data_IF_434760029014
#
_entry.id   IF_434760029014
#
_cell.length_a   1.000
_cell.length_b   1.000
_cell.length_c   1.000
_cell.angle_alpha   90.00
_cell.angle_beta   90.00
_cell.angle_gamma   90.00
#
_symmetry.space_group_name_H-M   'P 1'
#
loop_
_entity.id
_entity.type
_entity.pdbx_description
1 polymer ?
#
# COMPACT_ATOMS: atom_id res chain seq x y z
N UNK A 1 -35.86 19.69 9.72
CA UNK A 1 -34.92 18.45 8.62
C UNK A 1 -33.62 18.38 8.75
N UNK A 2 -32.58 19.82 8.63
CA UNK A 2 -31.20 20.09 9.45
C UNK A 2 -31.26 19.72 10.43
N UNK A 3 -31.85 19.81 11.78
CA UNK A 3 -31.47 19.46 13.00
C UNK A 3 -31.53 18.29 13.06
N UNK A 4 -32.11 17.69 12.79
CA UNK A 4 -32.40 15.77 12.92
C UNK A 4 -31.50 15.17 12.15
N UNK A 5 -31.04 15.77 10.99
CA UNK A 5 -29.40 15.32 10.40
C UNK A 5 -28.60 15.38 11.40
N UNK A 6 -28.14 16.74 11.82
CA UNK A 6 -27.43 16.99 13.27
C UNK A 6 -27.38 15.67 14.18
N UNK A 7 -28.66 15.78 14.61
CA UNK A 7 -28.84 15.09 15.71
C UNK A 7 -28.29 13.62 15.65
N UNK A 8 -28.46 13.08 14.67
CA UNK A 8 -28.03 11.61 13.74
C UNK A 8 -26.74 11.99 13.56
N UNK A 9 -26.16 12.82 13.66
CA UNK A 9 -24.51 12.49 13.43
C UNK A 9 -23.81 13.08 14.64
N UNK A 10 -24.26 13.28 15.87
CA UNK A 10 -24.16 13.61 17.26
C UNK A 10 -24.17 12.08 17.49
N UNK A 11 -25.14 11.21 17.83
CA UNK A 11 -25.18 9.87 17.72
C UNK A 11 -24.49 8.98 17.95
N UNK A 12 -23.57 9.17 16.40
CA UNK A 12 -22.58 8.04 15.77
C UNK A 12 -21.19 8.25 16.29
N UNK A 13 -20.99 7.29 16.82
CA UNK A 13 -19.14 7.01 17.86
C UNK A 13 -18.02 7.64 17.02
N UNK A 14 -17.71 8.51 17.73
CA UNK A 14 -16.03 9.18 17.49
C UNK A 14 -15.46 7.98 16.62
N UNK A 15 -15.42 6.79 16.39
CA UNK A 15 -14.20 5.84 16.12
C UNK A 15 -15.33 5.50 15.04
N UNK A 16 -16.49 5.65 14.38
CA UNK A 16 -17.11 4.83 13.41
C UNK A 16 -17.22 6.53 12.30
N UNK A 17 -17.26 7.41 13.03
CA UNK A 17 -16.93 8.48 11.80
C UNK A 17 -15.80 8.64 11.07
N UNK A 18 -14.72 8.37 12.02
CA UNK A 18 -12.87 8.81 11.22
C UNK A 18 -13.03 7.27 10.66
N UNK A 19 -13.60 6.44 11.12
CA UNK A 19 -13.44 5.31 10.06
C UNK A 19 -13.99 5.33 8.75
N UNK A 20 -15.69 6.07 8.33
CA UNK A 20 -16.39 6.28 7.21
C UNK A 20 -15.16 6.98 6.52
N UNK A 21 -14.79 8.18 6.89
CA UNK A 21 -14.42 9.43 6.57
C UNK A 21 -12.82 8.74 6.15
N UNK A 22 -12.35 7.70 7.00
CA UNK A 22 -11.19 6.85 6.10
C UNK A 22 -11.12 6.43 5.10
N UNK A 23 -12.16 5.71 5.13
CA UNK A 23 -12.95 4.87 3.62
C UNK A 23 -13.21 5.16 2.49
N UNK A 24 -13.75 6.68 2.75
CA UNK A 24 -14.03 7.67 1.79
C UNK A 24 -12.87 8.08 0.89
N UNK A 25 -11.90 8.47 2.13
CA UNK A 25 -10.50 8.78 0.97
C UNK A 25 -10.01 7.81 0.82
N UNK A 26 -9.71 6.51 0.49
CA UNK A 26 -9.52 5.02 0.19
C UNK A 26 -10.18 4.84 -1.29
N UNK A 27 -11.86 5.21 -1.17
CA UNK A 27 -12.38 5.15 -2.42
C UNK A 27 -12.26 5.98 -3.37
N UNK A 28 -11.99 7.35 -2.70
CA UNK A 28 -11.17 8.57 -3.94
C UNK A 28 -10.11 8.39 -3.91
N UNK A 29 -9.46 7.45 -3.60
CA UNK A 29 -7.95 7.29 -3.70
C UNK A 29 -7.67 6.05 -5.10
N UNK A 30 -8.63 4.84 -5.06
CA UNK A 30 -9.12 4.00 -5.68
C UNK A 30 -9.74 4.53 -7.50
N UNK A 31 -10.50 5.80 -7.25
CA UNK A 31 -10.95 6.19 -8.30
C UNK A 31 -10.26 7.02 -8.59
N UNK A 32 -9.13 7.24 -8.48
CA UNK A 32 -8.15 8.53 -8.95
C UNK A 32 -8.41 9.66 -9.06
N UNK A 33 -9.16 10.12 -7.96
CA UNK A 33 -9.72 11.45 -7.66
C UNK A 33 -8.40 12.29 -6.36
N UNK A 34 -7.20 11.89 -7.19
CA UNK A 34 -6.06 11.93 -5.55
C UNK A 34 -6.40 13.13 -4.88
N UNK A 35 -6.87 14.36 -5.38
CA UNK A 35 -7.27 15.94 -4.79
C UNK A 35 -8.30 15.15 -3.62
N UNK A 36 -8.96 14.70 -3.96
CA UNK A 36 -10.09 14.78 -2.99
C UNK A 36 -9.64 13.56 -1.66
N UNK A 37 -9.15 12.41 -2.09
CA UNK A 37 -8.44 11.74 -0.98
C UNK A 37 -7.87 12.56 -0.52
N UNK A 38 -7.05 13.17 -0.99
CA UNK A 38 -5.64 14.10 -0.23
C UNK A 38 -6.17 14.77 1.01
N UNK A 39 -7.16 15.63 0.24
CA UNK A 39 -7.81 16.89 1.39
C UNK A 39 -8.69 16.01 2.65
N UNK A 40 -9.17 14.75 2.45
CA UNK A 40 -9.63 13.86 3.33
C UNK A 40 -8.54 13.23 4.23
N UNK A 41 -7.33 12.45 3.87
CA UNK A 41 -6.58 11.96 4.32
C UNK A 41 -5.54 13.18 5.32
N UNK A 42 -5.51 14.36 5.08
CA UNK A 42 -5.36 15.08 5.75
C UNK A 42 -6.20 16.09 6.49
N UNK A 43 -7.29 15.66 6.32
CA UNK A 43 -8.58 16.43 7.59
C UNK A 43 -7.82 16.38 8.82
N UNK A 44 -8.34 17.09 9.61
CA UNK A 44 -8.02 17.76 11.34
C UNK A 44 -8.54 16.31 12.10
N UNK A 45 -9.45 15.98 11.48
CA UNK A 45 -10.29 14.41 12.38
C UNK A 45 -9.58 13.47 11.89
N UNK A 46 -8.54 13.80 10.88
CA UNK A 46 -7.16 12.28 10.54
C UNK A 46 -5.69 12.35 10.77
N UNK A 47 -5.82 13.44 11.33
CA UNK A 47 -4.19 14.30 11.48
C UNK A 47 -3.58 13.20 12.46
N UNK A 48 -2.34 12.75 12.40
CA UNK A 48 -1.73 12.24 13.61
C UNK A 48 -1.64 12.89 14.66
N UNK A 49 -1.52 12.56 16.20
CA UNK A 49 -1.69 13.14 17.40
C UNK A 49 -0.51 13.87 17.86
N UNK A 50 -0.79 14.81 18.01
CA UNK A 50 0.00 15.70 18.68
C UNK A 50 1.40 15.34 19.58
N UNK A 51 2.95 15.83 19.47
CA UNK A 51 3.53 14.84 20.63
C UNK A 51 3.18 15.26 21.90
N UNK A 52 3.24 14.35 22.44
CA UNK A 52 2.79 14.53 23.90
C UNK A 52 1.51 13.80 23.98
N UNK A 53 0.13 14.18 23.22
CA UNK A 53 -0.93 13.83 23.63
C UNK A 53 -1.12 12.71 23.47
N UNK A 54 -1.55 11.71 24.21
CA UNK A 54 -1.94 10.82 24.00
C UNK A 54 -3.47 10.42 22.74
N UNK A 55 -3.50 9.42 22.07
CA UNK A 55 -4.25 9.90 20.97
C UNK A 55 -5.48 8.78 21.74
N UNK A 56 -7.28 9.65 21.18
CA UNK A 56 -7.89 9.49 21.70
C UNK A 56 -8.64 7.91 21.86
N UNK A 57 -8.24 7.05 20.79
CA UNK A 57 -7.73 5.69 20.45
C UNK A 57 -7.56 5.27 19.78
N UNK A 58 -7.07 3.72 20.02
CA UNK A 58 -6.42 2.65 19.15
C UNK A 58 -6.85 3.18 17.92
N UNK A 59 -8.12 3.21 17.15
CA UNK A 59 -8.46 3.04 16.40
C UNK A 59 -8.39 4.43 15.49
N UNK A 60 -8.32 5.71 16.43
CA UNK A 60 -7.88 6.63 15.74
C UNK A 60 -6.43 6.89 15.31
N UNK A 61 -5.44 6.46 15.90
CA UNK A 61 -4.27 6.57 16.16
C UNK A 61 -3.84 5.33 14.87
N UNK A 62 -4.33 4.45 14.22
CA UNK A 62 -4.38 3.50 13.21
C UNK A 62 -4.80 4.00 12.03
N UNK A 63 -5.85 4.69 12.34
CA UNK A 63 -6.39 5.21 10.75
C UNK A 63 -5.32 6.90 10.88
N UNK A 64 -5.32 7.36 11.67
CA UNK A 64 -4.20 8.28 11.38
C UNK A 64 -3.08 8.41 10.89
N UNK A 65 -2.29 7.29 11.27
CA UNK A 65 -1.09 6.86 10.84
C UNK A 65 -1.69 6.18 9.00
N UNK A 66 -2.88 5.38 8.97
CA UNK A 66 -2.70 4.66 7.37
C UNK A 66 -3.07 5.85 6.39
N UNK A 67 -4.28 7.13 7.36
CA UNK A 67 -4.30 8.21 6.65
C UNK A 67 -3.21 9.11 6.03
N UNK A 68 -2.07 9.23 7.01
CA UNK A 68 -0.57 9.53 6.79
C UNK A 68 0.11 8.93 6.01
N UNK A 69 0.54 7.84 5.32
CA UNK A 69 1.15 6.95 5.03
C UNK A 69 0.73 7.05 3.55
N UNK A 70 -0.59 7.15 3.27
CA UNK A 70 -1.66 7.27 2.02
C UNK A 70 -1.54 9.01 1.35
N UNK A 71 -1.19 9.30 2.42
CA UNK A 71 -0.47 11.11 1.79
C UNK A 71 0.27 10.73 1.27
N UNK A 72 1.10 10.04 2.29
CA UNK A 72 2.65 9.92 1.24
C UNK A 72 2.93 8.97 0.11
N UNK A 73 1.81 8.28 -0.30
CA UNK A 73 1.74 7.30 -1.71
C UNK A 73 1.44 8.65 -2.43
N UNK A 74 0.16 9.44 -2.27
CA UNK A 74 -0.34 10.58 -3.04
C UNK A 74 1.01 11.51 -3.50
N UNK A 75 1.53 12.03 -2.66
CA UNK A 75 2.39 12.90 -2.71
C UNK A 75 3.65 12.44 -3.72
N UNK A 76 3.65 11.53 -3.67
CA UNK A 76 5.06 10.43 -4.55
C UNK A 76 4.82 10.90 -5.78
N UNK A 77 3.52 11.18 -6.00
CA UNK A 77 3.32 10.95 -7.70
C UNK A 77 3.24 12.88 -8.28
N UNK A 78 3.42 13.51 -7.11
CA UNK A 78 3.27 14.72 -7.62
C UNK A 78 4.92 15.74 -8.00
N UNK A 79 4.80 16.29 -8.83
CA UNK A 79 6.15 17.51 -9.07
C UNK A 79 6.28 18.48 -8.16
N UNK A 80 5.23 19.01 -7.38
CA UNK A 80 5.03 19.76 -5.92
C UNK A 80 4.06 19.01 -4.98
N UNK A 81 5.12 18.68 -3.95
CA UNK A 81 4.32 17.80 -3.01
C UNK A 81 3.66 19.09 -1.73
N UNK A 82 2.02 19.00 -1.30
CA UNK A 82 1.36 20.00 -0.75
C UNK A 82 1.81 19.99 0.58
N UNK A 83 2.75 19.37 1.54
CA UNK A 83 3.49 19.26 2.44
C UNK A 83 5.32 18.88 2.18
N UNK A 84 5.85 19.08 3.41
CA UNK A 84 7.38 18.81 3.63
C UNK A 84 7.21 17.05 3.99
N UNK A 85 7.80 16.26 3.19
CA UNK A 85 7.69 14.56 3.60
C UNK A 85 8.26 14.45 4.26
N UNK A 86 9.62 14.83 5.07
CA UNK A 86 10.41 14.43 5.85
C UNK A 86 10.26 14.58 7.42
N UNK A 87 9.66 15.56 7.38
CA UNK A 87 8.60 15.88 8.90
C UNK A 87 7.59 15.11 9.02
N UNK A 88 6.92 14.44 8.04
CA UNK A 88 5.87 14.00 8.17
C UNK A 88 6.47 12.49 8.53
N UNK A 89 7.55 11.77 7.52
CA UNK A 89 7.75 10.32 8.28
C UNK A 89 8.51 10.47 9.56
N UNK A 90 9.41 11.36 9.66
CA UNK A 90 9.47 11.48 11.51
C UNK A 90 8.61 11.63 12.25
N UNK A 91 7.46 12.06 12.07
CA UNK A 91 6.56 11.93 13.23
C UNK A 91 5.86 10.46 13.26
N UNK A 92 5.66 9.59 11.98
CA UNK A 92 5.59 8.39 11.63
C UNK A 92 6.30 7.25 12.45
N UNK A 93 7.56 7.80 12.73
CA UNK A 93 8.23 6.61 12.85
C UNK A 93 8.28 5.94 14.24
N UNK A 94 8.30 6.88 15.48
CA UNK A 94 8.11 6.46 16.74
C UNK A 94 6.63 6.02 16.87
N UNK A 95 5.77 6.47 16.14
CA UNK A 95 4.27 5.74 15.89
C UNK A 95 3.73 4.74 15.18
N UNK A 96 4.65 4.18 14.46
CA UNK A 96 4.69 2.70 13.79
C UNK A 96 5.33 1.79 14.39
N UNK A 97 6.41 2.32 14.96
CA UNK A 97 7.51 1.25 15.75
C UNK A 97 7.28 0.83 17.21
N UNK A 98 6.33 2.11 17.76
CA UNK A 98 5.83 1.70 19.03
C UNK A 98 4.24 1.15 18.98
N UNK A 99 3.69 0.87 17.68
CA UNK A 99 2.25 0.48 17.19
C UNK A 99 2.81 -1.20 17.99
N UNK A 100 1.74 -1.88 18.09
CA UNK A 100 1.33 -2.99 18.04
C UNK A 100 1.15 -3.93 17.32
N UNK A 101 0.42 -3.06 16.46
CA UNK A 101 -0.30 -3.76 15.22
C UNK A 101 1.42 -4.38 14.26
N UNK A 102 1.70 -5.59 13.90
CA UNK A 102 2.38 -5.96 12.78
C UNK A 102 2.12 -5.29 10.88
N UNK A 103 1.02 -5.20 10.78
CA UNK A 103 0.28 -4.97 10.28
C UNK A 103 0.72 -3.14 9.51
N UNK A 104 0.67 -2.69 10.76
CA UNK A 104 0.91 -0.83 10.53
C UNK A 104 2.54 -0.29 10.27
N UNK A 105 3.03 -1.55 10.89
CA UNK A 105 4.32 -1.46 10.78
C UNK A 105 5.08 -2.20 9.16
N UNK A 106 4.83 -3.15 9.09
CA UNK A 106 4.90 -3.56 7.64
C UNK A 106 4.28 -2.43 6.34
N UNK A 107 2.89 -1.70 6.54
CA UNK A 107 2.41 -0.76 5.74
C UNK A 107 3.33 0.61 5.62
N UNK A 108 3.90 0.67 6.99
CA UNK A 108 5.06 1.74 7.23
C UNK A 108 6.47 1.22 6.22
N UNK A 109 6.80 0.05 6.43
CA UNK A 109 8.52 -0.04 5.95
C UNK A 109 7.97 0.00 4.31
N UNK A 110 6.51 -0.63 4.02
CA UNK A 110 6.62 -0.72 2.83
C UNK A 110 6.80 0.67 2.00
N UNK A 111 5.53 1.73 2.72
CA UNK A 111 5.41 2.67 2.18
C UNK A 111 7.12 3.65 1.89
N UNK A 112 7.74 3.39 3.28
CA UNK A 112 8.89 4.20 3.40
C UNK A 112 9.60 3.73 1.53
N UNK A 113 9.66 2.54 2.08
CA UNK A 113 10.73 1.99 0.95
C UNK A 113 10.06 2.52 -0.80
N UNK A 114 9.20 3.23 -0.68
CA UNK A 114 8.48 3.51 -1.91
C UNK A 114 8.53 4.60 -2.19
N UNK A 115 8.87 5.81 -0.92
CA UNK A 115 8.95 7.43 -1.50
C UNK A 115 10.38 7.34 -0.95
N UNK A 116 11.70 6.35 -0.69
CA UNK A 116 12.48 7.24 -0.55
C UNK A 116 13.01 7.32 -1.97
N UNK A 117 14.43 8.18 -1.88
CA UNK A 117 14.87 8.40 -3.43
C UNK A 117 15.53 6.91 -4.02
N UNK A 118 16.02 6.68 -5.16
CA UNK A 118 16.81 5.86 -5.66
C UNK A 118 18.63 5.97 -4.67
N UNK A 119 18.99 6.68 -4.26
CA UNK A 119 20.07 6.71 -3.34
C UNK A 119 20.43 6.17 -2.34
N UNK A 120 19.45 5.82 -1.85
CA UNK A 120 19.39 5.06 -0.34
C UNK A 120 19.19 3.81 -1.04
N UNK A 121 19.30 2.88 -1.68
CA UNK A 121 18.76 1.23 -2.03
C UNK A 121 19.45 0.42 -0.69
N UNK A 122 19.95 0.77 -0.23
CA UNK A 122 20.52 -0.44 1.10
C UNK A 122 18.99 -0.06 2.37
N UNK A 123 18.88 0.93 2.28
CA UNK A 123 18.27 1.57 3.28
C UNK A 123 16.70 0.95 2.68
N UNK A 124 16.29 1.14 1.54
CA UNK A 124 15.08 0.69 0.46
C UNK A 124 14.84 -0.85 1.14
N UNK A 125 15.93 -1.58 0.43
CA UNK A 125 16.11 -3.28 0.71
C UNK A 125 15.47 -3.34 2.28
N UNK A 126 16.52 -2.51 3.63
CA UNK A 126 16.24 -3.10 4.57
C UNK A 126 14.57 -2.50 4.85
N UNK A 127 14.35 -2.01 4.83
CA UNK A 127 12.60 -1.60 5.00
C UNK A 127 12.03 -2.61 4.22
N UNK A 128 11.90 -3.17 3.00
CA UNK A 128 11.34 -4.11 2.06
C UNK A 128 11.74 -5.21 3.10
N UNK A 129 12.41 -6.05 3.45
CA UNK A 129 13.01 -6.98 4.74
C UNK A 129 12.48 -6.54 5.78
N UNK A 130 11.74 -5.56 6.86
CA UNK A 130 11.32 -5.70 7.46
C UNK A 130 9.79 -5.61 7.14
N UNK A 131 9.35 -4.60 6.49
CA UNK A 131 7.76 -5.09 5.84
C UNK A 131 7.84 -6.29 5.36
N UNK A 132 8.28 -7.04 5.10
CA UNK A 132 7.97 -8.85 5.28
C UNK A 132 8.12 -9.53 6.30
N UNK A 133 9.21 -9.63 7.10
CA UNK A 133 9.08 -10.07 8.45
C UNK A 133 8.18 -9.69 8.97
N UNK A 134 7.40 -8.05 9.34
CA UNK A 134 6.40 -7.32 9.89
C UNK A 134 5.22 -8.18 9.34
N UNK A 135 4.84 -8.30 7.95
CA UNK A 135 3.67 -8.81 7.21
C UNK A 135 3.82 -10.48 7.60
N UNK A 136 4.85 -11.43 7.62
CA UNK A 136 4.40 -12.60 8.48
C UNK A 136 4.25 -12.69 9.74
N UNK A 137 4.51 -11.51 10.50
CA UNK A 137 4.35 -11.80 11.72
C UNK A 137 2.71 -11.85 12.00
N UNK A 138 1.89 -10.92 11.23
CA UNK A 138 0.95 -10.70 10.89
C UNK A 138 -0.21 -11.96 10.23
N UNK A 139 0.78 -12.66 9.44
CA UNK A 139 0.30 -13.86 8.76
C UNK A 139 -0.88 -12.98 7.59
N UNK A 140 -0.02 -11.59 6.91
CA UNK A 140 -0.77 -10.99 6.15
C UNK A 140 -0.36 -10.87 4.70
N UNK A 141 -1.28 -12.34 3.55
CA UNK A 141 -0.34 -12.41 2.82
C UNK A 141 -0.50 -11.56 1.75
N UNK A 142 -1.63 -10.67 1.83
CA UNK A 142 -1.50 -9.32 0.62
C UNK A 142 -0.59 -8.45 1.13
N UNK A 143 -0.13 -7.82 1.66
CA UNK A 143 1.16 -7.38 2.45
C UNK A 143 2.57 -8.11 2.05
N UNK A 144 2.24 -9.70 2.37
CA UNK A 144 3.83 -10.10 1.68
C UNK A 144 3.18 -10.23 0.28
N UNK A 145 2.33 -10.30 -0.58
CA UNK A 145 2.42 -10.34 -1.76
C UNK A 145 2.95 -8.97 -2.22
N UNK A 146 2.25 -7.60 -1.75
CA UNK A 146 2.70 -6.47 -2.26
C UNK A 146 4.65 -5.94 -1.87
N UNK A 147 5.00 -6.42 -1.31
CA UNK A 147 6.08 -6.72 -0.36
C UNK A 147 6.87 -7.09 -1.58
N UNK A 148 6.48 -8.59 -1.80
CA UNK A 148 7.45 -8.93 -2.63
C UNK A 148 7.56 -8.88 -3.95
N UNK A 149 6.15 -8.15 -4.74
CA UNK A 149 5.95 -7.80 -5.94
C UNK A 149 7.20 -6.95 -6.55
N UNK A 150 7.06 -5.33 -4.88
CA UNK A 150 8.54 -4.45 -4.77
C UNK A 150 9.17 -4.56 -5.16
N UNK A 151 9.61 -5.67 -4.55
CA UNK A 151 11.26 -6.17 -4.12
C UNK A 151 11.77 -6.80 -5.98
N UNK A 152 10.69 -7.35 -6.25
CA UNK A 152 11.07 -7.76 -7.91
C UNK A 152 11.02 -6.75 -8.61
N UNK A 153 9.91 -5.78 -8.48
CA UNK A 153 10.18 -4.48 -9.64
C UNK A 153 11.35 -3.99 -9.68
N UNK A 154 11.61 -3.16 -8.17
CA UNK A 154 13.07 -2.36 -7.88
C UNK A 154 14.28 -2.85 -7.94
N UNK A 155 14.33 -4.32 -7.49
CA UNK A 155 15.66 -5.04 -7.43
C UNK A 155 16.19 -6.24 -8.27
N UNK A 156 15.34 -6.63 -9.05
CA UNK A 156 15.67 -7.81 -9.32
C UNK A 156 14.79 -7.46 -11.16
N UNK A 157 14.02 -6.65 -11.41
CA UNK A 157 14.03 -6.11 -13.11
C UNK A 157 14.93 -5.94 -13.77
N UNK A 158 15.28 -6.43 -14.74
CA UNK A 158 16.14 -6.48 -15.54
C UNK A 158 18.07 -7.17 -14.83
N UNK A 159 17.68 -8.20 -13.83
CA UNK A 159 18.97 -9.00 -13.49
C UNK A 159 18.48 -10.24 -13.91
N UNK A 160 19.27 -11.11 -14.04
CA UNK A 160 18.98 -12.88 -14.63
C UNK A 160 19.51 -12.84 -13.21
N UNK A 161 18.41 -14.13 -12.98
CA UNK A 161 18.95 -14.89 -11.46
C UNK A 161 17.85 -15.31 -10.94
N UNK A 162 17.73 -16.73 -10.04
CA UNK A 162 16.76 -17.17 -9.52
C UNK A 162 16.44 -16.58 -8.52
N UNK A 163 16.79 -15.21 -7.82
CA UNK A 163 16.13 -14.50 -6.95
C UNK A 163 14.81 -13.84 -7.40
N UNK A 164 14.91 -13.29 -8.56
CA UNK A 164 13.91 -12.36 -9.41
C UNK A 164 12.48 -13.47 -9.11
N UNK A 165 12.66 -14.79 -10.42
CA UNK A 165 11.89 -15.99 -10.36
C UNK A 165 11.42 -16.51 -9.14
N UNK A 166 11.99 -16.84 -7.80
CA UNK A 166 11.75 -17.08 -6.61
C UNK A 166 10.53 -16.15 -5.57
N UNK A 167 10.96 -15.03 -6.25
CA UNK A 167 10.10 -13.43 -5.89
C UNK A 167 8.97 -14.09 -6.30
N UNK A 168 8.59 -13.94 -7.70
CA UNK A 168 7.75 -13.41 -8.35
C UNK A 168 7.02 -14.15 -7.86
N UNK A 169 6.95 -15.95 -8.25
CA UNK A 169 6.64 -17.26 -7.71
C UNK A 169 5.62 -17.07 -6.89
N UNK A 170 6.56 -16.77 -5.55
CA UNK A 170 6.05 -16.66 -3.85
C UNK A 170 5.25 -15.77 -4.39
N UNK A 171 5.22 -14.15 -4.74
CA UNK A 171 4.34 -13.36 -4.96
C UNK A 171 3.11 -14.05 -5.46
N UNK A 172 3.00 -14.50 -6.44
CA UNK A 172 2.01 -14.96 -7.45
C UNK A 172 0.95 -15.95 -6.60
N UNK A 173 1.50 -16.97 -5.50
CA UNK A 173 1.82 -17.61 -5.12
C UNK A 173 0.47 -17.34 -3.27
N UNK A 174 1.03 -16.54 -2.88
CA UNK A 174 0.56 -16.32 -1.99
C UNK A 174 -1.07 -15.41 -2.61
N UNK A 175 -0.92 -15.09 -4.02
CA UNK A 175 -2.15 -13.64 -4.14
C UNK A 175 -3.13 -14.91 -4.73
N UNK A 176 -2.77 -16.04 -4.86
CA UNK A 176 -3.73 -17.29 -5.51
C UNK A 176 -4.19 -17.46 -4.70
N UNK A 177 -3.40 -18.20 -3.14
CA UNK A 177 -4.19 -18.39 -2.09
C UNK A 177 -4.76 -17.04 -1.37
N UNK A 178 -4.76 -15.80 -1.11
CA UNK A 178 -5.67 -15.12 -1.26
C UNK A 178 -6.57 -14.89 -1.69
N UNK A 179 -6.95 -15.13 -2.73
CA UNK A 179 -7.96 -15.13 -3.84
C UNK A 179 -8.40 -14.02 -4.31
N UNK A 180 -6.73 -13.00 -4.50
CA UNK A 180 -6.87 -11.88 -5.02
C UNK A 180 -6.21 -11.51 -6.34
N UNK A 181 -7.54 -11.66 -6.94
CA UNK A 181 -7.53 -11.56 -8.44
C UNK A 181 -6.63 -10.33 -8.84
N UNK A 182 -6.50 -9.56 -8.36
CA UNK A 182 -5.87 -8.34 -9.28
C UNK A 182 -3.89 -8.80 -8.76
N UNK A 183 -3.74 -8.86 -7.42
CA UNK A 183 -2.40 -9.29 -7.12
C UNK A 183 -2.04 -10.34 -7.89
N UNK A 184 -2.67 -11.51 -8.32
CA UNK A 184 -2.42 -12.54 -9.03
C UNK A 184 -2.43 -12.24 -10.74
N UNK A 185 -2.96 -11.13 -11.12
CA UNK A 185 -2.58 -10.98 -12.21
C UNK A 185 -1.02 -10.09 -12.40
N UNK A 186 -0.95 -8.91 -11.24
CA UNK A 186 0.13 -8.16 -11.68
C UNK A 186 1.45 -9.13 -10.83
N UNK A 187 1.38 -9.93 -10.03
CA UNK A 187 2.33 -10.82 -10.20
C UNK A 187 2.60 -11.92 -11.19
N UNK A 188 1.69 -12.46 -12.12
CA UNK A 188 2.30 -12.69 -13.07
C UNK A 188 2.42 -12.19 -13.94
N UNK A 189 2.53 -10.62 -14.60
CA UNK A 189 2.83 -9.73 -15.14
C UNK A 189 4.14 -9.91 -14.97
N UNK A 190 4.80 -9.70 -13.67
CA UNK A 190 6.14 -9.48 -13.36
C UNK A 190 6.82 -10.61 -13.05
N UNK A 191 6.26 -11.78 -13.33
CA UNK A 191 7.00 -12.95 -13.68
C UNK A 191 7.29 -13.65 -14.56
N UNK A 192 6.49 -12.81 -16.02
CA UNK A 192 6.27 -13.19 -17.34
C UNK A 192 7.54 -12.55 -17.79
N UNK A 193 7.47 -10.97 -16.98
CA UNK A 193 8.78 -10.06 -17.44
C UNK A 193 10.19 -10.69 -17.14
N UNK A 194 10.52 -11.54 -15.92
CA UNK A 194 11.39 -11.78 -15.39
C UNK A 194 11.65 -13.36 -16.39
N UNK A 195 10.92 -14.02 -16.56
CA UNK A 195 10.77 -15.46 -17.91
C UNK A 195 11.72 -14.75 -19.21
N UNK A 196 11.04 -13.80 -19.60
CA UNK A 196 11.55 -12.84 -20.64
C UNK A 196 12.92 -12.82 -21.02
N UNK A 197 13.19 -11.64 -19.53
CA UNK A 197 14.52 -11.45 -19.14
C UNK A 197 15.95 -12.72 -19.43
N UNK A 198 15.30 -13.54 -19.31
CA UNK A 198 16.07 -14.95 -18.65
C UNK A 198 16.36 -15.86 -20.03
N UNK A 199 15.60 -15.61 -20.98
CA UNK A 199 15.14 -16.30 -22.50
C UNK A 199 14.33 -17.54 -22.26
N UNK A 200 13.62 -17.21 -21.89
CA UNK A 200 12.39 -18.02 -21.99
C UNK A 200 10.89 -17.79 -22.20
N UNK A 201 10.79 -17.17 -23.59
CA UNK A 201 9.94 -16.28 -23.89
C UNK A 201 8.26 -17.23 -24.03
N UNK A 202 8.49 -18.55 -24.25
CA UNK A 202 7.25 -19.37 -24.63
C UNK A 202 6.73 -19.42 -22.89
N UNK A 203 7.41 -19.43 -21.68
CA UNK A 203 6.62 -19.75 -20.61
C UNK A 203 6.35 -17.92 -20.00
N UNK A 204 6.87 -17.25 -20.18
CA UNK A 204 6.39 -16.03 -20.28
C UNK A 204 5.07 -15.50 -20.92
N UNK A 205 4.93 -16.25 -22.40
CA UNK A 205 3.60 -15.86 -22.31
C UNK A 205 2.90 -16.85 -22.17
N UNK A 206 2.90 -17.95 -21.81
CA UNK A 206 2.20 -18.46 -20.84
C UNK A 206 1.64 -17.95 -19.20
N UNK A 207 2.23 -17.44 -18.83
CA UNK A 207 2.55 -16.89 -17.52
C UNK A 207 1.51 -15.48 -17.87
N UNK A 208 1.93 -15.13 -18.35
CA UNK A 208 1.32 -13.64 -19.19
C UNK A 208 -0.21 -13.96 -19.72
N UNK A 209 -0.26 -14.73 -20.67
CA UNK A 209 -2.08 -15.34 -20.72
C UNK A 209 -2.59 -15.69 -19.40
N UNK A 210 -2.10 -16.11 -18.42
CA UNK A 210 -3.10 -16.44 -17.07
C UNK A 210 -3.40 -15.26 -16.88
N UNK A 211 -2.35 -14.25 -16.43
CA UNK A 211 -2.33 -12.77 -15.83
C UNK A 211 -3.43 -11.83 -16.77
N UNK A 212 -3.02 -12.12 -17.88
CA UNK A 212 -4.62 -11.56 -18.38
C UNK A 212 -5.96 -12.12 -18.49
N UNK A 213 -6.07 -13.33 -18.44
CA UNK A 213 -7.66 -13.77 -18.01
C UNK A 213 -7.99 -13.83 -16.60
N UNK A 214 -7.00 -13.13 -15.30
CA UNK A 214 -6.96 -12.69 -13.87
C UNK A 214 -7.96 -11.53 -14.08
N UNK A 215 -7.20 -10.66 -14.59
CA UNK A 215 -6.70 -9.16 -14.88
C UNK A 215 -8.78 -9.16 -15.62
N UNK A 216 -8.84 -10.17 -16.71
CA UNK A 216 -10.23 -9.91 -17.37
C UNK A 216 -11.62 -10.13 -16.58
N UNK A 217 -10.97 -11.01 -15.22
CA UNK A 217 -12.27 -10.80 -14.29
C UNK A 217 -12.18 -9.42 -13.57
N UNK A 218 -11.62 -8.61 -13.65
CA UNK A 218 -12.00 -7.43 -12.62
C UNK A 218 -12.77 -6.58 -13.31
N UNK A 219 -13.02 -5.23 -12.69
CA UNK A 219 -14.45 -4.56 -12.49
C UNK A 219 -13.51 -3.80 -13.74
N UNK A 220 -14.37 -3.39 -14.63
CA UNK A 220 -14.07 -2.24 -16.02
C UNK A 220 -13.07 -0.93 -15.14
N UNK A 221 -13.76 -0.72 -14.06
CA UNK A 221 -12.79 0.73 -13.52
C UNK A 221 -11.41 0.41 -13.01
N UNK A 222 -10.87 -0.89 -12.34
CA UNK A 222 -9.49 -1.27 -12.54
C UNK A 222 -8.91 -1.86 -13.55
N UNK A 223 -9.55 -2.19 -14.43
CA UNK A 223 -9.26 -2.87 -15.66
C UNK A 223 -8.19 -1.47 -16.73
N UNK A 224 -8.69 -0.47 -16.29
CA UNK A 224 -8.52 0.64 -17.12
C UNK A 224 -7.31 1.39 -16.28
N UNK A 225 -6.77 0.85 -15.27
CA UNK A 225 -5.51 1.65 -14.38
C UNK A 225 -4.43 0.94 -15.41
N UNK A 226 -3.90 1.58 -15.82
CA UNK A 226 -2.71 1.13 -16.38
C UNK A 226 -1.61 1.05 -15.44
N UNK A 227 -0.98 -0.49 -14.79
CA UNK A 227 0.05 -1.36 -13.90
C UNK A 227 0.72 -0.94 -14.90
#
# INVERSE_FOLDING_TARGET
MKDTLDQVQSDIPADLRITVQYFEGVIYQGTGSLDAALNIFLSPSLSLPEPHKAAPSHTYLDLSILAALNSLLITRSRTHPPFEVAPLISRLEPLCKGNPSKGILSAYNLILATVMSDDTIVHQKQCLQNALQAAKACLNNQLMCFTLNLMSWKFFRGVVGQQAEKSARASQSLAQKGKDVLWTSVSAGLLADTLEIQGRPEEAEAVRAEGRRFAGTLPEAVQRLEI
#
